data_IF_591958777240
#
_entry.id   IF_591958777240
#
_cell.length_a   1.000
_cell.length_b   1.000
_cell.length_c   1.000
_cell.angle_alpha   90.00
_cell.angle_beta   90.00
_cell.angle_gamma   90.00
#
_symmetry.space_group_name_H-M   'P 1'
#
loop_
_entity.id
_entity.type
_entity.pdbx_description
1 polymer ?
#
# COMPACT_ATOMS: atom_id res chain seq x y z
N UNK A 1 -0.67 -4.26 -6.73
CA UNK A 1 0.29 -2.96 -6.35
C UNK A 1 1.20 -2.85 -4.91
N UNK A 2 2.14 -2.48 -4.91
CA UNK A 2 3.36 -3.02 -3.52
C UNK A 2 3.39 -1.55 -2.78
N UNK A 3 3.09 -1.79 -1.96
CA UNK A 3 3.87 -0.58 -0.99
C UNK A 3 4.59 -1.02 -0.22
N UNK A 4 5.59 -0.19 0.01
CA UNK A 4 6.76 -0.75 1.28
C UNK A 4 7.44 0.36 2.18
N UNK A 5 6.88 0.44 3.20
CA UNK A 5 7.94 1.66 4.40
C UNK A 5 8.85 1.05 4.49
N UNK A 6 10.25 2.21 4.33
CA UNK A 6 11.36 1.61 4.78
C UNK A 6 12.01 2.69 6.03
N UNK A 7 12.76 2.51 6.84
CA UNK A 7 13.83 3.50 7.59
C UNK A 7 14.70 3.95 6.89
N UNK A 8 15.18 4.63 6.73
CA UNK A 8 16.00 5.69 6.18
C UNK A 8 17.36 5.34 6.63
N UNK A 9 18.28 4.52 6.53
CA UNK A 9 19.50 5.06 7.47
C UNK A 9 20.76 5.70 6.35
N UNK A 10 21.23 6.58 7.21
CA UNK A 10 22.43 7.75 6.48
C UNK A 10 24.02 6.17 6.40
N UNK A 11 24.14 5.83 7.32
CA UNK A 11 25.07 4.70 7.21
C UNK A 11 25.19 3.23 6.99
N UNK A 12 23.90 3.00 6.59
CA UNK A 12 23.87 1.34 7.14
C UNK A 12 22.72 1.16 5.53
N UNK A 13 22.27 -0.07 5.20
CA UNK A 13 21.12 0.05 4.59
C UNK A 13 19.80 0.34 4.62
N UNK A 14 18.77 0.60 4.20
CA UNK A 14 17.74 1.05 4.77
C UNK A 14 16.91 -0.40 5.28
N UNK A 15 16.35 -0.22 5.77
CA UNK A 15 15.48 -1.27 6.83
C UNK A 15 13.97 -1.11 6.47
N UNK A 16 13.65 -2.34 6.07
CA UNK A 16 12.04 -2.62 5.45
C UNK A 16 11.11 -2.49 7.14
N UNK A 17 10.40 -1.71 7.19
CA UNK A 17 9.36 -1.13 8.64
C UNK A 17 7.99 -2.19 7.97
N UNK A 18 7.75 -2.65 6.61
CA UNK A 18 6.57 -3.37 6.49
C UNK A 18 6.42 -3.38 5.11
N UNK A 19 5.64 -3.97 4.20
CA UNK A 19 5.19 -4.09 3.42
C UNK A 19 3.44 -4.33 3.19
N UNK A 20 2.49 -3.74 2.05
CA UNK A 20 1.22 -3.94 2.17
C UNK A 20 0.88 -4.03 0.74
N UNK A 21 0.44 -4.94 -0.08
CA UNK A 21 0.23 -5.66 -1.40
C UNK A 21 -1.57 -5.50 -1.56
N UNK A 22 -2.11 -4.65 -2.62
CA UNK A 22 -3.45 -4.55 -2.98
C UNK A 22 -3.35 -5.14 -4.59
N UNK A 23 -4.55 -5.86 -4.77
CA UNK A 23 -4.75 -6.41 -5.99
C UNK A 23 -5.38 -4.95 -6.97
N UNK A 24 -5.28 -4.59 -8.18
CA UNK A 24 -5.48 -3.53 -9.09
C UNK A 24 -7.23 -3.72 -9.30
N UNK A 25 -7.52 -5.35 -9.59
CA UNK A 25 -8.77 -5.80 -9.78
C UNK A 25 -9.73 -5.28 -8.56
N UNK A 26 -9.42 -5.66 -7.74
CA UNK A 26 -10.32 -4.71 -6.67
C UNK A 26 -10.38 -3.52 -6.24
N UNK A 27 -9.71 -2.13 -6.79
CA UNK A 27 -10.11 -1.15 -6.76
C UNK A 27 -10.80 -1.03 -7.88
N UNK A 28 -10.57 -1.26 -9.47
CA UNK A 28 -11.65 -1.17 -10.64
C UNK A 28 -12.37 -1.64 -10.47
N UNK A 29 -12.97 -3.29 -9.49
CA UNK A 29 -14.21 -3.14 -9.20
C UNK A 29 -15.25 -2.20 -8.07
N UNK A 30 -14.33 -1.28 -7.52
CA UNK A 30 -14.75 -0.13 -6.97
C UNK A 30 -15.78 0.97 -7.73
N UNK A 31 -16.76 1.53 -6.91
CA UNK A 31 -17.46 2.94 -7.81
C UNK A 31 -16.38 3.59 -7.60
N UNK A 32 -16.53 4.28 -9.13
CA UNK A 32 -15.29 5.48 -9.40
C UNK A 32 -14.25 4.91 -9.26
N UNK A 33 -13.81 3.54 -9.33
CA UNK A 33 -12.29 2.99 -9.29
C UNK A 33 -11.68 3.48 -8.55
N UNK A 34 -12.06 3.75 -7.36
CA UNK A 34 -12.00 4.39 -6.04
C UNK A 34 -11.48 4.01 -4.56
N UNK A 35 -10.68 4.19 -4.37
CA UNK A 35 -10.72 3.69 -2.59
C UNK A 35 -9.83 4.79 -1.52
N UNK A 36 -10.84 5.28 -1.07
CA UNK A 36 -10.28 6.39 0.07
C UNK A 36 -10.49 6.23 1.73
N UNK A 37 -8.77 6.56 1.85
CA UNK A 37 -8.49 6.74 3.22
C UNK A 37 -8.54 5.49 3.86
N UNK A 38 -8.31 4.34 3.32
CA UNK A 38 -8.33 2.90 3.74
C UNK A 38 -7.46 2.63 4.73
N UNK A 39 -7.49 2.30 5.91
CA UNK A 39 -6.45 1.82 6.86
C UNK A 39 -5.84 -0.15 6.15
N UNK A 40 -4.69 0.41 5.91
CA UNK A 40 -4.28 -1.13 5.88
C UNK A 40 -3.30 -1.31 6.44
N UNK A 41 -3.22 -2.75 6.90
CA UNK A 41 -1.72 -3.48 7.39
C UNK A 41 -0.81 -3.46 7.31
N UNK A 42 0.11 -2.80 7.34
CA UNK A 42 1.27 -3.37 6.96
C UNK A 42 1.72 -4.81 7.63
N UNK A 43 2.51 -5.35 6.71
CA UNK A 43 3.13 -6.72 7.19
C UNK A 43 4.24 -7.31 6.80
N UNK A 44 5.75 -7.97 7.26
CA UNK A 44 6.67 -8.38 6.09
C UNK A 44 6.15 -9.61 5.41
N UNK A 45 7.14 -9.49 4.36
CA UNK A 45 6.55 -10.02 3.31
C UNK A 45 6.77 -11.99 3.80
N UNK A 46 7.79 -12.15 4.31
CA UNK A 46 8.37 -13.46 5.06
C UNK A 46 7.12 -13.53 6.14
N UNK A 47 6.28 -12.58 7.09
CA UNK A 47 5.63 -13.13 7.48
C UNK A 47 4.15 -11.91 7.62
N UNK A 48 3.15 -12.74 6.60
CA UNK A 48 2.14 -12.02 6.42
C UNK A 48 1.23 -11.85 7.67
N UNK A 49 1.46 -12.89 8.63
CA UNK A 49 0.14 -13.15 9.48
C UNK A 49 0.82 -11.60 10.80
N UNK A 50 1.81 -10.81 10.84
CA UNK A 50 2.50 -10.57 12.26
C UNK A 50 2.39 -8.89 11.64
N UNK A 51 1.10 -8.25 12.22
CA UNK A 51 0.99 -6.81 12.04
C UNK A 51 1.94 -5.80 12.61
N UNK A 52 2.59 -5.13 11.69
CA UNK A 52 3.57 -4.64 12.21
C UNK A 52 3.39 -2.68 12.37
N UNK A 53 2.27 -2.26 12.12
CA UNK A 53 1.16 -1.39 11.57
C UNK A 53 0.84 -1.27 10.51
N UNK A 54 -0.05 0.01 10.19
CA UNK A 54 -1.17 0.54 9.73
C UNK A 54 -0.93 1.52 8.66
N UNK A 55 -1.17 1.78 7.43
CA UNK A 55 -0.78 2.79 6.64
C UNK A 55 -2.13 3.46 5.76
N UNK A 56 -2.51 5.01 6.03
CA UNK A 56 -3.75 5.42 5.43
C UNK A 56 -3.57 5.50 3.69
N UNK A 57 -4.11 5.24 3.16
CA UNK A 57 -4.18 4.74 1.86
C UNK A 57 -5.27 5.02 0.92
N UNK A 58 -5.19 6.28 0.03
CA UNK A 58 -6.33 6.67 -0.98
C UNK A 58 -6.02 6.33 -2.67
N UNK A 59 -6.36 5.73 -2.88
CA UNK A 59 -6.35 5.21 -4.42
C UNK A 59 -7.44 5.41 -5.06
N UNK A 60 -6.82 6.12 -6.84
CA UNK A 60 -7.90 6.25 -7.42
C UNK A 60 -7.24 5.46 -9.29
N UNK A 61 -8.08 4.66 -9.86
CA UNK A 61 -7.69 4.57 -11.41
C UNK A 61 -8.24 5.31 -11.99
N UNK A 62 -7.49 5.98 -13.17
CA UNK A 62 -7.93 7.40 -14.05
C UNK A 62 -7.17 6.53 -15.51
N UNK A 63 -8.52 6.72 -16.26
CA UNK A 63 -8.29 6.67 -17.61
C UNK A 63 -8.20 7.85 -18.37
N UNK A 64 -7.39 7.89 -19.60
CA UNK A 64 -7.54 9.38 -20.92
C UNK A 64 -8.97 9.79 -20.96
N UNK A 65 -8.67 11.41 -20.00
CA UNK A 65 -9.74 12.00 -20.30
C UNK A 65 -11.00 12.06 -19.08
N UNK A 66 -10.37 11.10 -17.69
CA UNK A 66 -10.89 11.35 -16.73
C UNK A 66 -10.67 12.47 -15.61
N UNK A 67 -11.58 13.40 -14.97
CA UNK A 67 -10.86 14.36 -14.41
C UNK A 67 -10.61 14.01 -12.87
#
# INVERSE_FOLDING_TARGET
>A
ITLQCWHHNALRKDELIGACTFGFSRIYSLVRHTLLRQWMPMTFPEKPGDVRGYVNVSVGIYGPGDD
#
